data_IF_109114632611
#
_entry.id   IF_109114632611
#
_cell.length_a   1.000
_cell.length_b   1.000
_cell.length_c   1.000
_cell.angle_alpha   90.00
_cell.angle_beta   90.00
_cell.angle_gamma   90.00
#
_symmetry.space_group_name_H-M   'P 1'
#
loop_
_entity.id
_entity.type
_entity.pdbx_description
1 polymer ?
#
# COMPACT_ATOMS: atom_id res chain seq x y z
N UNK A 1 -7.54 -1.19 10.02
CA UNK A 1 -6.89 0.07 10.15
C UNK A 1 -5.17 -0.96 9.76
N UNK A 2 -5.38 -0.68 8.71
CA UNK A 2 -3.22 -1.31 8.50
C UNK A 2 -2.78 -0.18 8.20
N UNK A 3 -2.03 0.15 9.26
CA UNK A 3 -1.00 0.92 9.73
C UNK A 3 0.42 0.52 8.70
N UNK A 4 0.68 2.00 7.40
CA UNK A 4 1.90 1.45 6.49
C UNK A 4 2.96 1.38 7.60
N UNK A 5 3.31 0.03 7.48
CA UNK A 5 4.52 0.50 8.16
C UNK A 5 5.68 0.63 7.28
N UNK A 6 6.19 1.83 7.98
CA UNK A 6 7.25 2.56 7.39
C UNK A 6 8.70 2.68 7.45
N UNK A 7 9.91 2.69 6.39
CA UNK A 7 11.16 2.73 6.58
C UNK A 7 11.87 2.70 8.03
N UNK A 8 11.53 3.80 8.86
CA UNK A 8 11.90 4.51 10.21
C UNK A 8 11.31 3.75 10.98
N UNK A 9 10.11 3.24 11.47
CA UNK A 9 9.58 2.20 12.15
C UNK A 9 10.41 0.60 12.07
N UNK A 10 10.90 0.41 10.56
CA UNK A 10 11.82 -1.29 10.56
C UNK A 10 13.42 -0.69 11.48
N UNK A 11 13.75 0.60 11.02
CA UNK A 11 15.05 0.82 12.08
C UNK A 11 15.01 0.96 13.13
N UNK A 12 13.93 1.34 13.68
CA UNK A 12 13.77 1.58 15.72
C UNK A 12 13.84 0.35 16.01
N UNK A 13 12.55 -0.98 15.01
CA UNK A 13 12.58 -1.83 15.77
C UNK A 13 13.46 -3.06 15.57
N UNK A 14 14.47 -2.14 14.77
CA UNK A 14 15.69 -3.30 14.21
C UNK A 14 16.87 -3.05 15.64
N UNK A 15 16.80 -1.57 16.02
CA UNK A 15 17.78 -1.22 16.51
C UNK A 15 17.18 -2.27 18.44
N UNK A 16 15.97 -2.08 18.09
CA UNK A 16 15.14 -2.70 19.58
C UNK A 16 15.72 -3.97 19.62
N UNK A 17 15.53 -4.38 18.82
CA UNK A 17 15.56 -6.29 18.50
C UNK A 17 17.11 -6.37 19.25
N UNK A 18 18.44 -5.37 18.98
CA UNK A 18 20.07 -5.88 18.45
C UNK A 18 20.14 -5.48 20.69
N UNK A 19 19.49 -4.73 20.71
CA UNK A 19 19.17 -4.05 22.46
C UNK A 19 18.99 -5.27 23.19
N UNK A 20 18.00 -5.69 22.69
CA UNK A 20 17.28 -7.03 23.59
C UNK A 20 18.37 -8.04 23.16
N UNK A 21 18.91 -8.45 22.53
CA UNK A 21 19.79 -9.39 22.11
C UNK A 21 21.74 -8.51 22.93
N UNK A 22 21.85 -7.87 23.33
CA UNK A 22 22.91 -7.44 23.86
C UNK A 22 23.93 -6.54 22.93
N UNK A 23 23.26 -6.07 22.19
CA UNK A 23 23.72 -4.82 20.96
C UNK A 23 23.57 -3.44 21.13
N UNK A 24 23.63 -3.28 22.49
CA UNK A 24 23.37 -1.59 23.26
C UNK A 24 23.73 -0.49 21.97
N UNK A 25 24.59 -0.54 21.13
CA UNK A 25 25.17 0.37 20.05
C UNK A 25 24.90 0.28 18.46
N UNK A 26 24.10 -0.60 18.41
CA UNK A 26 23.77 -0.93 17.12
C UNK A 26 22.80 0.16 16.56
N UNK A 27 23.06 0.62 15.79
CA UNK A 27 22.60 2.05 15.08
C UNK A 27 22.16 1.30 13.45
N UNK A 28 21.25 1.56 13.23
CA UNK A 28 20.46 0.68 11.86
C UNK A 28 20.56 2.16 10.75
N UNK A 29 21.39 1.63 9.49
CA UNK A 29 21.32 2.86 8.59
C UNK A 29 19.99 3.00 7.24
N UNK A 30 19.80 3.82 6.84
CA UNK A 30 19.16 3.80 5.87
C UNK A 30 19.78 2.67 4.48
N UNK A 31 20.54 2.52 4.89
CA UNK A 31 21.56 2.08 3.53
C UNK A 31 21.52 0.71 4.61
N UNK A 32 21.39 0.13 5.63
CA UNK A 32 21.18 -1.33 5.66
C UNK A 32 20.05 -1.81 5.57
N UNK A 33 19.26 -0.99 5.90
CA UNK A 33 17.43 -1.09 5.46
C UNK A 33 17.20 -1.83 3.92
N UNK A 34 18.12 -0.85 3.33
CA UNK A 34 17.91 -0.67 1.44
C UNK A 34 18.68 -2.48 1.47
N UNK A 35 19.50 -2.31 2.03
CA UNK A 35 20.55 -3.91 1.63
C UNK A 35 19.32 -5.07 2.32
N UNK A 36 18.89 -5.13 3.43
CA UNK A 36 18.09 -6.12 4.07
C UNK A 36 17.06 -5.96 3.01
N UNK A 37 16.25 -5.12 2.80
CA UNK A 37 14.93 -5.31 1.94
C UNK A 37 15.85 -6.23 0.12
N UNK A 38 16.98 -5.42 -0.43
CA UNK A 38 17.51 -6.27 -1.33
C UNK A 38 17.71 -7.40 -1.30
N UNK A 39 18.28 -8.03 -0.32
CA UNK A 39 18.56 -9.49 0.48
C UNK A 39 17.21 -10.47 0.25
N UNK A 40 15.91 -10.28 1.12
CA UNK A 40 14.98 -10.44 1.80
C UNK A 40 14.02 -10.43 0.28
N UNK A 41 14.16 -9.60 -0.58
CA UNK A 41 13.26 -9.60 -1.62
C UNK A 41 11.94 -8.92 -0.67
N UNK A 42 12.36 -8.13 0.03
CA UNK A 42 11.06 -7.00 0.72
C UNK A 42 10.97 -5.46 -0.62
N UNK A 43 9.48 -5.76 -0.87
CA UNK A 43 9.38 -4.59 -1.48
C UNK A 43 7.84 -3.58 -0.63
N UNK A 44 8.44 -2.59 -0.84
CA UNK A 44 7.91 -1.28 0.02
C UNK A 44 6.60 -0.90 -1.07
N UNK A 45 5.31 -1.87 -1.56
CA UNK A 45 4.13 -1.50 -2.19
C UNK A 45 3.51 -0.31 -1.28
N UNK A 46 3.40 0.78 -1.97
CA UNK A 46 2.53 1.88 -1.52
C UNK A 46 0.83 1.47 -1.64
N UNK A 47 0.31 1.57 -0.16
CA UNK A 47 -0.95 0.75 -0.51
C UNK A 47 -1.56 2.03 -1.07
N UNK A 48 -1.60 1.81 -2.22
CA UNK A 48 -2.32 2.54 -3.45
C UNK A 48 -4.04 1.98 -3.65
N UNK A 49 -4.58 2.38 -2.25
CA UNK A 49 -6.48 1.75 -2.52
C UNK A 49 -6.37 3.09 -3.30
N UNK A 50 -7.13 2.43 -4.94
CA UNK A 50 -7.67 3.18 -5.74
C UNK A 50 -8.06 4.36 -5.29
N UNK A 51 -8.68 5.17 -4.43
CA UNK A 51 -9.22 5.78 -3.64
C UNK A 51 -7.78 7.65 -3.69
N UNK A 52 -6.90 6.74 -4.13
CA UNK A 52 -5.56 8.36 -3.73
C UNK A 52 -5.47 8.42 -5.57
N UNK A 53 -5.75 7.78 -6.02
CA UNK A 53 -5.63 8.21 -7.53
C UNK A 53 -6.57 8.73 -8.19
N UNK A 54 -7.79 8.79 -7.75
CA UNK A 54 -9.54 9.46 -8.11
C UNK A 54 -9.12 10.68 -7.16
N UNK A 55 -7.74 11.85 -8.02
CA UNK A 55 -7.89 13.38 -7.58
C UNK A 55 -8.27 13.78 -8.87
N UNK A 56 -9.55 14.83 -8.77
CA UNK A 56 -9.87 15.95 -9.29
C UNK A 56 -9.82 15.67 -11.24
N UNK A 57 -10.66 14.31 -11.31
CA UNK A 57 -11.15 13.98 -12.86
C UNK A 57 -12.88 14.72 -12.83
N UNK A 58 -13.45 15.32 -13.26
CA UNK A 58 -14.77 16.07 -13.05
C UNK A 58 -15.54 14.47 -13.26
N UNK A 59 -15.73 13.90 -11.54
CA UNK A 59 -16.59 12.98 -11.21
C UNK A 59 -17.96 12.23 -11.97
N UNK A 60 -18.53 13.76 -11.89
CA UNK A 60 -20.07 13.76 -12.51
C UNK A 60 -20.36 13.60 -13.60
N UNK A 61 -19.47 13.84 -14.95
CA UNK A 61 -19.90 13.18 -16.42
C UNK A 61 -19.70 11.75 -16.20
N UNK A 62 -18.83 11.31 -15.72
CA UNK A 62 -18.36 9.68 -15.44
C UNK A 62 -19.98 8.77 -14.86
N UNK A 63 -20.29 9.77 -13.77
CA UNK A 63 -21.16 9.06 -12.99
C UNK A 63 -22.81 9.35 -13.92
N UNK A 64 -22.12 9.93 -14.41
CA UNK A 64 -23.91 10.32 -15.06
C UNK A 64 -23.66 9.17 -16.71
N UNK A 65 -22.95 9.48 -16.84
CA UNK A 65 -22.22 7.90 -18.13
C UNK A 65 -22.49 6.60 -17.68
N UNK A 66 -21.78 6.34 -16.05
CA UNK A 66 -22.21 5.01 -16.03
C UNK A 66 -23.45 4.86 -15.53
N UNK A 67 -24.25 5.44 -14.96
CA UNK A 67 -26.17 5.54 -14.80
C UNK A 67 -26.54 5.10 -16.22
N UNK A 68 -26.54 5.59 -16.99
CA UNK A 68 -26.96 5.61 -18.43
C UNK A 68 -26.53 4.23 -19.00
N UNK A 69 -25.21 3.60 -19.18
CA UNK A 69 -25.13 2.46 -19.51
C UNK A 69 -25.31 1.64 -18.52
N UNK A 70 -25.50 1.27 -17.00
CA UNK A 70 -26.37 0.35 -16.02
C UNK A 70 -27.76 0.14 -16.26
N UNK A 71 -28.05 1.30 -16.80
CA UNK A 71 -29.64 1.87 -16.81
C UNK A 71 -30.19 0.52 -18.12
N UNK A 72 -29.33 -0.42 -18.84
CA UNK A 72 -29.87 -0.91 -19.63
C UNK A 72 -29.25 -2.52 -19.63
N UNK A 73 -28.64 -2.77 -18.34
CA UNK A 73 -28.26 -3.82 -17.92
C UNK A 73 -29.28 -4.28 -16.72
N UNK A 74 -29.58 -5.71 -16.65
CA UNK A 74 -30.25 -5.80 -15.30
C UNK A 74 -29.37 -6.11 -14.33
N UNK A 75 -29.64 -5.79 -12.81
CA UNK A 75 -28.84 -5.64 -11.70
C UNK A 75 -28.40 -7.37 -11.46
N UNK A 76 -28.50 -8.37 -12.10
CA UNK A 76 -27.77 -9.49 -11.96
C UNK A 76 -27.20 -9.70 -12.91
N UNK A 77 -27.15 -8.98 -13.90
CA UNK A 77 -25.48 -8.64 -15.07
C UNK A 77 -24.61 -7.92 -14.83
N UNK A 78 -24.79 -7.09 -13.67
CA UNK A 78 -23.53 -6.36 -12.86
C UNK A 78 -22.79 -7.20 -12.12
N UNK A 79 -21.29 -6.87 -12.73
CA UNK A 79 -20.47 -7.66 -11.95
C UNK A 79 -19.24 -6.90 -11.74
N UNK A 80 -18.90 -7.29 -9.92
CA UNK A 80 -17.47 -6.31 -9.91
C UNK A 80 -16.49 -7.60 -10.32
N UNK A 81 -15.62 -6.94 -10.70
CA UNK A 81 -14.44 -7.32 -11.54
C UNK A 81 -13.13 -6.57 -10.71
N UNK A 82 -12.63 -7.37 -9.09
CA UNK A 82 -11.14 -6.60 -9.25
C UNK A 82 -10.27 -8.01 -9.31
N UNK A 83 -8.93 -7.07 -9.32
CA UNK A 83 -8.15 -7.66 -10.05
C UNK A 83 -7.58 -8.74 -8.73
N UNK A 84 -7.09 -9.70 -7.84
CA UNK A 84 -6.59 -10.72 -7.13
C UNK A 84 -4.89 -11.13 -7.91
N UNK A 85 -4.01 -10.11 -7.15
CA UNK A 85 -2.64 -10.88 -7.74
C UNK A 85 -1.55 -10.37 -7.10
#
# INVERSE_FOLDING_TARGET
MDVPISGPILIEKGEQLAQELGHTDCKLSGGWLDRFKQRHGIVFKTMSGEAASAKDIDTSEWEETLQKILADYSPRDIFNADETG
#
